data_IF_695186078577
#
_entry.id   IF_695186078577
#
_cell.length_a   1.000
_cell.length_b   1.000
_cell.length_c   1.000
_cell.angle_alpha   90.00
_cell.angle_beta   90.00
_cell.angle_gamma   90.00
#
_symmetry.space_group_name_H-M   'P 1'
#
loop_
_entity.id
_entity.type
_entity.pdbx_description
1 polymer ?
#
# COMPACT_ATOMS: atom_id res chain seq x y z
N UNK A 1 -30.90 7.86 10.42
CA UNK A 1 -30.43 7.44 9.01
C UNK A 1 -29.04 6.13 9.30
N UNK A 2 -29.81 5.16 8.72
CA UNK A 2 -29.07 3.69 8.72
C UNK A 2 -28.10 3.58 7.73
N UNK A 3 -27.01 3.86 8.08
CA UNK A 3 -25.49 3.54 7.38
C UNK A 3 -24.52 3.67 7.89
N UNK A 4 -23.45 2.63 7.55
CA UNK A 4 -22.31 2.56 7.23
C UNK A 4 -21.42 3.46 7.92
N UNK A 5 -20.78 3.32 9.14
CA UNK A 5 -19.56 4.32 10.12
C UNK A 5 -18.06 3.58 10.27
N UNK A 6 -17.51 3.98 9.37
CA UNK A 6 -16.03 3.22 9.12
C UNK A 6 -15.53 3.53 10.54
N UNK A 7 -15.25 2.45 10.97
CA UNK A 7 -14.05 1.56 12.21
C UNK A 7 -12.86 1.30 12.02
N UNK A 8 -12.17 2.04 12.35
CA UNK A 8 -10.67 1.19 12.32
C UNK A 8 -11.02 -0.33 12.65
N UNK A 9 -11.70 -0.89 13.71
CA UNK A 9 -12.20 -2.04 13.69
C UNK A 9 -10.87 -2.75 14.43
N UNK A 10 -10.60 -4.10 14.04
CA UNK A 10 -9.41 -4.99 14.87
C UNK A 10 -8.26 -4.64 14.44
N UNK A 11 -7.79 -3.62 13.40
CA UNK A 11 -6.64 -3.24 12.69
C UNK A 11 -5.94 -2.35 13.83
N UNK A 12 -6.74 -1.70 15.03
CA UNK A 12 -6.19 -1.02 15.65
C UNK A 12 -5.38 -1.80 16.64
N UNK A 13 -5.50 -3.18 17.38
CA UNK A 13 -4.84 -3.87 17.81
C UNK A 13 -3.66 -5.11 17.23
N UNK A 14 -3.52 -4.42 16.31
CA UNK A 14 -2.01 -5.04 15.06
C UNK A 14 -0.74 -4.57 15.43
N UNK A 15 -0.66 -3.52 16.66
CA UNK A 15 0.27 -2.62 17.20
C UNK A 15 1.47 -2.14 15.82
N UNK A 16 0.08 -1.47 15.09
CA UNK A 16 0.62 -0.78 13.72
C UNK A 16 0.34 0.97 14.72
N UNK A 17 1.88 1.97 13.88
CA UNK A 17 2.15 3.11 14.34
C UNK A 17 0.51 3.83 13.58
N UNK A 18 -0.28 4.58 14.44
CA UNK A 18 -1.60 5.32 14.17
C UNK A 18 -1.56 6.33 14.58
N UNK A 19 -1.92 7.40 13.38
CA UNK A 19 -2.23 8.77 13.88
C UNK A 19 -3.58 9.47 13.04
N UNK A 20 -4.65 9.77 14.10
CA UNK A 20 -6.04 9.80 13.83
C UNK A 20 -6.81 8.70 12.83
N UNK A 21 -6.48 7.79 13.34
CA UNK A 21 -7.16 6.78 12.86
C UNK A 21 -6.78 6.12 11.39
N UNK A 22 -5.31 6.80 10.89
CA UNK A 22 -4.93 6.27 9.70
C UNK A 22 -3.17 5.66 10.38
N UNK A 23 -2.87 4.78 9.67
CA UNK A 23 -1.41 4.04 9.64
C UNK A 23 -0.44 5.13 9.01
N UNK A 24 0.53 5.44 10.04
CA UNK A 24 1.80 6.02 9.26
C UNK A 24 2.24 4.48 8.67
N UNK A 25 3.05 5.80 7.75
CA UNK A 25 3.89 4.77 6.26
C UNK A 25 4.94 5.25 5.77
N UNK A 26 6.32 4.76 5.69
CA UNK A 26 7.31 5.07 4.89
C UNK A 26 6.81 5.34 3.49
N UNK A 27 6.80 6.71 2.99
CA UNK A 27 6.83 6.89 1.90
C UNK A 27 7.47 6.63 0.74
N UNK A 28 8.64 6.08 0.81
CA UNK A 28 9.49 5.38 -0.03
C UNK A 28 8.62 4.38 -0.56
N UNK A 29 8.04 3.27 0.49
CA UNK A 29 6.96 1.78 -0.18
C UNK A 29 5.94 1.38 0.32
N UNK A 30 5.49 2.64 1.30
CA UNK A 30 4.44 2.56 2.26
C UNK A 30 4.18 1.49 2.94
N UNK A 31 5.64 0.78 3.93
CA UNK A 31 5.76 0.18 4.74
C UNK A 31 5.47 0.79 6.09
N UNK A 32 4.98 -0.22 6.99
CA UNK A 32 4.57 0.29 8.08
C UNK A 32 5.45 0.23 9.03
N UNK A 33 5.25 -0.23 10.41
CA UNK A 33 6.65 -0.32 11.97
C UNK A 33 6.67 -1.46 11.58
N UNK A 34 5.45 -2.37 11.20
CA UNK A 34 5.43 -4.05 11.39
C UNK A 34 6.39 -4.28 10.09
N UNK A 35 6.71 -5.05 10.18
CA UNK A 35 8.29 -5.66 8.95
C UNK A 35 7.58 -6.89 8.23
N UNK A 36 7.30 -6.37 6.59
CA UNK A 36 6.52 -7.20 5.86
C UNK A 36 4.79 -6.46 5.32
N UNK A 37 4.37 -5.78 6.50
CA UNK A 37 3.23 -5.20 6.63
C UNK A 37 3.31 -3.64 5.88
N UNK A 38 1.95 -2.93 4.81
CA UNK A 38 2.28 -2.32 4.22
C UNK A 38 0.61 -1.76 4.38
N UNK A 39 0.17 -0.45 3.78
CA UNK A 39 -0.35 0.03 4.51
C UNK A 39 -0.90 0.98 2.83
N UNK A 40 -2.01 1.14 2.30
CA UNK A 40 -1.95 2.10 1.01
C UNK A 40 -3.60 2.58 0.68
N UNK A 41 -3.77 3.41 0.39
CA UNK A 41 -5.23 3.89 0.24
C UNK A 41 -5.72 4.69 1.03
N UNK A 42 -7.09 5.20 2.10
CA UNK A 42 -7.57 6.51 2.77
C UNK A 42 -7.00 5.49 3.88
N UNK A 43 -6.69 4.34 4.63
CA UNK A 43 -6.36 3.95 5.47
C UNK A 43 -4.66 4.15 5.71
N UNK A 44 -4.08 4.64 5.12
CA UNK A 44 -2.56 5.27 5.53
C UNK A 44 -2.49 6.93 5.71
N UNK A 45 -1.70 7.29 6.43
CA UNK A 45 -1.23 9.19 6.33
C UNK A 45 0.19 9.02 6.45
N UNK A 46 0.52 10.20 5.65
CA UNK A 46 1.73 10.59 5.49
C UNK A 46 1.95 12.65 5.47
N UNK A 47 2.80 13.01 5.29
CA UNK A 47 2.46 14.50 4.99
C UNK A 47 2.27 14.70 3.38
N UNK A 48 1.57 15.05 3.06
CA UNK A 48 0.69 15.90 2.16
C UNK A 48 -0.14 15.04 1.48
N UNK A 49 -0.92 13.94 2.53
CA UNK A 49 -1.81 12.82 2.06
C UNK A 49 -2.88 13.22 1.32
N UNK A 50 -3.37 12.80 0.08
CA UNK A 50 -4.57 13.72 -0.58
C UNK A 50 -5.46 12.19 -0.57
N UNK A 51 -6.94 12.01 -0.01
CA UNK A 51 -7.70 10.76 0.05
C UNK A 51 -8.19 10.66 -1.55
N UNK A 52 -7.50 10.26 -2.55
CA UNK A 52 -8.09 10.09 -3.67
C UNK A 52 -7.53 8.61 -4.30
N UNK A 53 -8.10 8.13 -5.10
CA UNK A 53 -8.48 7.04 -5.57
C UNK A 53 -7.31 6.71 -6.94
N UNK A 54 -6.66 7.89 -7.37
CA UNK A 54 -6.08 8.59 -8.28
C UNK A 54 -4.41 8.16 -7.07
N UNK A 55 -4.24 8.68 -5.80
CA UNK A 55 -3.01 8.29 -5.21
C UNK A 55 -3.32 7.08 -4.65
N UNK A 56 -4.30 5.88 -4.08
CA UNK A 56 -4.37 4.69 -3.85
C UNK A 56 -3.60 3.99 -4.94
N UNK A 57 -3.97 4.07 -6.43
CA UNK A 57 -2.94 3.73 -7.31
C UNK A 57 -1.56 3.38 -7.05
N UNK A 58 -1.20 5.17 -7.42
CA UNK A 58 -0.02 5.39 -6.85
C UNK A 58 0.77 4.37 -5.93
N UNK A 59 0.28 4.42 -5.06
CA UNK A 59 0.59 3.92 -3.56
C UNK A 59 0.51 2.47 -4.01
N UNK A 60 0.18 1.37 -4.47
CA UNK A 60 -0.18 0.28 -4.79
C UNK A 60 0.87 0.27 -5.34
N UNK A 61 1.72 0.75 -6.41
CA UNK A 61 2.83 0.49 -7.69
C UNK A 61 3.96 0.47 -7.07
N UNK A 62 4.22 1.18 -5.73
CA UNK A 62 5.46 1.32 -5.14
C UNK A 62 5.09 0.32 -3.98
N UNK A 63 3.83 -0.20 -3.31
CA UNK A 63 4.31 -0.95 -2.45
C UNK A 63 4.56 -2.49 -2.89
N UNK A 64 4.04 -2.81 -4.31
CA UNK A 64 3.69 -3.78 -4.71
C UNK A 64 5.65 -4.69 -4.91
N UNK A 65 6.03 -3.48 -5.52
CA UNK A 65 7.83 -3.70 -6.02
C UNK A 65 8.23 -4.08 -4.18
N UNK A 66 8.52 -3.70 -3.40
CA UNK A 66 8.67 -3.51 -2.10
C UNK A 66 8.67 -4.98 -2.03
N UNK A 67 6.90 -5.08 -1.97
CA UNK A 67 6.58 -6.94 -1.25
C UNK A 67 6.99 -7.89 -2.35
N UNK A 68 7.43 -7.17 -3.46
CA UNK A 68 7.83 -8.46 -4.13
C UNK A 68 8.94 -9.03 -3.77
N UNK A 69 10.17 -8.01 -3.52
CA UNK A 69 11.52 -8.03 -3.38
C UNK A 69 11.38 -8.85 -1.84
N UNK A 70 10.65 -8.14 -1.06
CA UNK A 70 10.52 -9.66 0.39
C UNK A 70 10.12 -10.88 -0.29
N UNK A 71 9.25 -10.92 -0.91
CA UNK A 71 8.58 -12.11 -0.56
C UNK A 71 9.63 -13.31 -1.97
N UNK A 72 9.75 -12.92 -2.84
CA UNK A 72 11.09 -13.29 -3.78
C UNK A 72 12.64 -12.93 -3.74
N UNK A 73 13.09 -13.26 -2.54
CA UNK A 73 14.74 -12.14 -2.05
C UNK A 73 15.52 -12.36 -3.50
N UNK A 74 15.33 -13.98 -3.90
CA UNK A 74 16.35 -14.48 -4.95
C UNK A 74 16.11 -14.15 -6.46
N UNK A 75 14.91 -13.96 -6.75
CA UNK A 75 14.40 -13.25 -8.03
C UNK A 75 14.65 -11.74 -8.63
N UNK A 76 15.54 -11.26 -9.31
CA UNK A 76 15.61 -10.44 -10.03
C UNK A 76 13.69 -9.85 -10.70
N UNK A 77 13.65 -8.61 -10.42
CA UNK A 77 12.53 -8.05 -10.81
C UNK A 77 12.90 -6.80 -11.85
N UNK A 78 12.80 -6.90 -12.86
CA UNK A 78 13.56 -5.74 -14.22
C UNK A 78 11.50 -6.00 -14.37
N UNK A 79 11.86 -4.21 -14.04
CA UNK A 79 10.38 -3.33 -13.82
C UNK A 79 10.48 -2.96 -15.73
N UNK A 80 9.34 -3.47 -16.53
CA UNK A 80 9.37 -2.94 -18.36
C UNK A 80 8.21 -2.50 -18.57
N UNK A 81 8.61 -1.51 -19.84
CA UNK A 81 7.15 -0.96 -20.00
C UNK A 81 5.53 -1.57 -20.24
N UNK A 82 4.73 -1.34 -19.56
CA UNK A 82 3.46 -2.44 -20.03
C UNK A 82 2.76 -2.37 -21.03
N UNK A 83 3.10 -1.87 -21.95
CA UNK A 83 2.87 -1.47 -23.74
C UNK A 83 3.69 -2.36 -24.37
N UNK A 84 5.04 -3.08 -23.86
CA UNK A 84 5.90 -3.73 -24.45
C UNK A 84 5.80 -5.17 -24.01
N UNK A 85 5.36 -5.45 -22.75
CA UNK A 85 4.95 -6.96 -21.89
C UNK A 85 3.69 -6.31 -22.09
N UNK A 86 3.16 -7.02 -23.82
CA UNK A 86 2.05 -7.73 -24.26
C UNK A 86 1.78 -8.90 -23.42
N UNK A 87 0.76 -9.46 -23.28
CA UNK A 87 0.32 -11.16 -22.85
C UNK A 87 0.92 -11.43 -24.43
N UNK A 88 1.81 -12.73 -24.16
CA UNK A 88 1.67 -13.71 -25.31
C UNK A 88 0.40 -14.52 -25.81
N UNK A 89 -0.41 -13.56 -26.46
CA UNK A 89 -1.90 -14.57 -26.94
C UNK A 89 -2.97 -13.53 -26.29
N UNK A 90 -3.57 -13.11 -27.39
CA UNK A 90 -5.15 -13.88 -27.62
C UNK A 90 -4.94 -14.41 -28.62
#
# INVERSE_FOLDING_TARGET
LFGLSPKLGPIADWNLNISKNAVEVDTFDYSTNVPGVYAIGDINTYPGKLKLILCGFHEATLMVQSAFKRIYPDKNLVLKYTTVNGVAGF
#
